data_IF_804670271859
#
_entry.id   IF_804670271859
#
_cell.length_a   1.000
_cell.length_b   1.000
_cell.length_c   1.000
_cell.angle_alpha   90.00
_cell.angle_beta   90.00
_cell.angle_gamma   90.00
#
_symmetry.space_group_name_H-M   'P 1'
#
loop_
_entity.id
_entity.type
_entity.pdbx_description
1 polymer ?
#
# COMPACT_ATOMS: atom_id res chain seq x y z
N UNK A 1 8.91 12.24 23.83
CA UNK A 1 8.07 12.54 24.78
C UNK A 1 6.99 12.10 25.27
N UNK A 2 7.10 11.73 26.85
CA UNK A 2 5.79 11.03 27.26
C UNK A 2 5.52 11.58 28.83
N UNK A 3 4.14 11.67 29.19
CA UNK A 3 2.92 11.11 28.27
C UNK A 3 2.64 12.57 27.20
N UNK A 4 2.31 11.99 26.01
CA UNK A 4 1.71 12.71 25.25
C UNK A 4 0.31 13.15 25.77
N UNK A 5 -0.80 13.64 25.43
CA UNK A 5 -2.36 13.78 25.12
C UNK A 5 -2.58 14.69 24.22
N UNK A 6 -4.26 14.44 24.21
CA UNK A 6 -4.37 15.59 22.69
C UNK A 6 -4.37 16.67 23.11
N UNK A 7 -4.44 17.61 23.66
CA UNK A 7 -4.11 18.99 24.12
C UNK A 7 -3.00 19.52 23.73
N UNK A 8 -1.78 18.86 23.25
CA UNK A 8 -0.21 19.00 22.86
C UNK A 8 -0.38 18.57 21.39
N UNK A 9 0.36 20.24 20.76
CA UNK A 9 0.22 20.11 18.84
C UNK A 9 1.25 18.74 18.68
N UNK A 10 1.91 18.15 19.55
CA UNK A 10 2.72 16.94 19.06
C UNK A 10 1.62 16.15 18.87
N UNK A 11 0.70 15.86 19.15
CA UNK A 11 -0.27 15.00 19.35
C UNK A 11 -0.64 14.65 17.81
N UNK A 12 -1.12 15.73 16.99
CA UNK A 12 -1.36 15.78 15.62
C UNK A 12 -0.36 16.46 14.44
N UNK A 13 0.51 16.89 15.07
CA UNK A 13 1.30 17.83 14.25
C UNK A 13 2.15 16.86 13.83
N UNK A 14 2.61 16.76 12.37
CA UNK A 14 3.56 15.84 11.92
C UNK A 14 4.88 16.33 12.12
N UNK A 15 6.27 15.74 12.96
CA UNK A 15 7.79 15.42 13.45
C UNK A 15 8.16 15.68 11.93
N UNK A 16 9.13 16.39 12.28
CA UNK A 16 10.44 16.48 11.08
C UNK A 16 11.91 16.53 12.09
N UNK A 17 11.46 16.63 13.13
CA UNK A 17 12.90 16.49 14.19
C UNK A 17 12.91 15.17 14.80
N UNK A 18 14.16 14.75 15.72
CA UNK A 18 14.46 13.92 16.79
C UNK A 18 12.97 13.37 17.55
N UNK A 19 11.92 13.92 17.79
CA UNK A 19 10.76 13.66 18.48
C UNK A 19 10.26 12.61 18.74
N UNK A 20 9.93 12.24 19.43
CA UNK A 20 8.65 10.65 19.36
C UNK A 20 7.87 11.05 20.03
N UNK A 21 6.67 11.61 19.98
CA UNK A 21 5.17 10.78 21.02
C UNK A 21 5.00 9.96 21.38
N UNK A 22 4.79 9.76 22.40
CA UNK A 22 4.52 8.34 23.06
C UNK A 22 3.26 8.69 23.92
N UNK A 23 2.10 7.51 23.64
CA UNK A 23 0.83 7.97 23.81
C UNK A 23 0.04 6.52 24.17
N UNK A 24 0.08 6.31 25.77
CA UNK A 24 -0.22 5.09 27.01
C UNK A 24 -1.91 4.91 26.10
N UNK A 25 -2.32 4.04 26.07
CA UNK A 25 -3.65 3.46 26.01
C UNK A 25 -4.32 2.14 26.79
N UNK A 26 -4.81 2.24 26.78
CA UNK A 26 -5.70 0.89 27.68
C UNK A 26 -6.68 -0.03 26.71
N UNK A 27 -7.38 0.73 26.16
CA UNK A 27 -8.29 0.06 24.84
C UNK A 27 -7.43 0.24 23.70
N UNK A 28 -7.58 -0.98 22.91
CA UNK A 28 -7.02 -1.00 21.62
C UNK A 28 -7.79 -0.36 20.22
N UNK A 29 -9.16 0.33 20.76
CA UNK A 29 -10.09 0.94 19.93
C UNK A 29 -9.43 2.45 20.24
N UNK A 30 -8.70 3.30 21.51
CA UNK A 30 -8.36 4.36 21.51
C UNK A 30 -7.69 4.68 20.35
N UNK A 31 -6.39 4.00 20.23
CA UNK A 31 -4.89 4.06 19.32
C UNK A 31 -6.06 3.81 17.63
N UNK A 32 -7.11 3.63 17.57
CA UNK A 32 -7.75 3.22 16.44
C UNK A 32 -8.65 4.27 15.83
N UNK A 33 -9.10 4.81 16.81
CA UNK A 33 -9.76 6.47 16.98
C UNK A 33 -9.36 7.40 16.34
N UNK A 34 -8.26 7.36 17.22
CA UNK A 34 -7.03 8.13 16.66
C UNK A 34 -6.65 8.30 15.15
N UNK A 35 -6.44 7.17 14.80
CA UNK A 35 -6.20 6.99 13.13
C UNK A 35 -6.68 6.69 12.56
N UNK A 36 -8.11 6.83 12.82
CA UNK A 36 -9.08 7.06 12.09
C UNK A 36 -9.44 8.38 11.37
N UNK A 37 -9.19 9.24 12.59
CA UNK A 37 -9.54 10.37 12.85
C UNK A 37 -7.84 11.12 12.12
N UNK A 38 -6.78 11.18 12.34
CA UNK A 38 -5.87 11.66 11.63
C UNK A 38 -5.93 11.80 10.23
N UNK A 39 -5.48 13.02 9.79
CA UNK A 39 -5.35 13.77 8.19
C UNK A 39 -4.41 12.53 7.96
N UNK A 40 -3.15 11.07 8.27
CA UNK A 40 -2.21 10.43 7.64
C UNK A 40 -3.00 9.53 7.76
N UNK A 41 -2.21 8.60 7.15
CA UNK A 41 -2.25 7.51 6.46
C UNK A 41 -1.43 6.51 5.70
N UNK A 42 -0.03 6.37 5.66
CA UNK A 42 0.96 6.25 4.72
C UNK A 42 1.56 4.57 5.36
N UNK A 43 1.99 4.98 6.76
CA UNK A 43 2.24 3.46 7.29
C UNK A 43 1.83 3.26 8.79
N UNK A 44 1.98 2.21 9.28
CA UNK A 44 1.82 1.74 10.62
C UNK A 44 2.78 0.30 10.87
N UNK A 45 3.00 0.24 12.39
CA UNK A 45 4.04 -0.78 12.55
C UNK A 45 3.46 -1.47 13.54
N UNK A 46 2.77 -2.75 13.74
CA UNK A 46 2.14 -3.68 14.45
C UNK A 46 2.86 -4.67 15.09
N UNK A 47 3.15 -4.79 16.52
CA UNK A 47 4.43 -5.63 17.43
C UNK A 47 3.04 -6.55 17.85
N UNK A 48 3.27 -7.89 17.90
CA UNK A 48 2.75 -8.87 18.89
C UNK A 48 3.05 -10.01 17.87
N UNK A 49 2.30 -11.25 18.95
CA UNK A 49 2.62 -12.51 18.43
C UNK A 49 0.89 -13.33 18.09
N UNK A 50 -0.09 -12.50 19.14
CA UNK A 50 -1.15 -13.46 19.04
C UNK A 50 -1.57 -13.14 17.70
N UNK A 51 -2.23 -13.95 17.16
CA UNK A 51 -2.29 -13.74 15.68
C UNK A 51 -4.04 -13.85 16.03
N UNK A 52 -4.86 -14.13 16.65
CA UNK A 52 -6.43 -14.12 17.16
C UNK A 52 -6.49 -12.19 17.29
N UNK A 53 -5.39 -11.63 17.94
CA UNK A 53 -5.73 -10.55 18.02
C UNK A 53 -5.07 -9.65 16.89
N UNK A 54 -3.98 -10.12 16.41
CA UNK A 54 -3.46 -9.19 15.15
C UNK A 54 -4.07 -9.30 13.87
N UNK A 55 -4.76 -10.17 13.64
CA UNK A 55 -5.59 -10.75 12.32
C UNK A 55 -6.95 -9.31 12.20
N UNK A 56 -7.48 -9.23 13.15
CA UNK A 56 -8.80 -8.23 13.11
C UNK A 56 -8.04 -6.86 13.18
N UNK A 57 -6.42 -6.45 13.81
CA UNK A 57 -6.23 -5.16 13.59
C UNK A 57 -5.62 -4.98 11.84
N UNK A 58 -5.14 -5.83 11.69
CA UNK A 58 -4.43 -6.02 10.01
C UNK A 58 -5.68 -5.61 9.53
N UNK A 59 -6.51 -6.37 9.47
CA UNK A 59 -8.34 -6.02 8.44
C UNK A 59 -8.78 -4.60 8.82
N UNK A 60 -8.70 -3.89 10.02
CA UNK A 60 -8.87 -2.77 10.15
C UNK A 60 -8.12 -1.49 9.57
N UNK A 61 -6.47 -1.56 10.15
CA UNK A 61 -5.79 -1.05 9.62
C UNK A 61 -5.20 -1.20 7.95
N UNK A 62 -5.84 -1.87 7.41
CA UNK A 62 -5.94 -1.76 5.79
C UNK A 62 -6.55 -1.29 5.45
N UNK A 63 -7.69 -0.32 5.80
CA UNK A 63 -8.39 0.55 5.48
C UNK A 63 -8.05 2.01 5.64
N UNK A 64 -7.19 1.96 7.03
CA UNK A 64 -6.23 3.27 7.17
C UNK A 64 -5.54 3.80 6.54
N UNK A 65 -4.37 2.76 6.52
CA UNK A 65 -3.02 2.99 5.72
C UNK A 65 -2.87 2.25 4.29
N UNK A 66 -2.06 2.49 4.23
CA UNK A 66 -1.59 1.97 2.87
C UNK A 66 -0.07 0.85 3.01
N UNK A 67 -0.09 0.62 4.33
CA UNK A 67 1.22 -0.35 4.50
C UNK A 67 1.25 -0.66 6.14
N UNK A 68 1.19 -2.06 6.12
CA UNK A 68 0.85 -2.45 7.58
C UNK A 68 2.39 -3.06 7.68
N UNK A 69 3.03 -2.37 8.35
CA UNK A 69 4.42 -3.60 8.79
C UNK A 69 4.27 -4.46 10.21
N UNK A 70 4.56 -5.62 10.01
CA UNK A 70 4.60 -6.14 11.30
C UNK A 70 5.40 -6.89 11.40
N UNK A 71 5.58 -6.72 13.05
CA UNK A 71 6.92 -6.53 13.76
C UNK A 71 8.16 -6.16 13.34
N UNK A 72 8.33 -5.21 12.44
CA UNK A 72 8.76 -3.84 11.73
C UNK A 72 9.18 -2.62 12.31
N UNK A 73 10.06 -1.74 11.53
CA UNK A 73 9.80 -0.65 11.78
C UNK A 73 9.01 -0.02 10.41
N UNK A 74 8.62 0.80 10.49
CA UNK A 74 8.53 1.82 8.97
C UNK A 74 9.15 1.82 8.19
N UNK A 75 9.38 1.55 6.90
CA UNK A 75 10.46 1.57 5.97
C UNK A 75 9.69 2.15 4.74
N UNK A 76 10.68 2.79 3.50
CA UNK A 76 10.34 2.75 2.09
C UNK A 76 10.58 1.86 1.32
N UNK A 77 11.65 0.58 1.60
CA UNK A 77 11.73 -0.28 0.59
C UNK A 77 11.19 -1.56 0.61
N UNK A 78 11.35 -2.88 0.14
CA UNK A 78 12.28 -2.39 -1.06
C UNK A 78 11.28 -1.59 -1.99
N UNK A 79 12.08 -1.67 -3.13
CA UNK A 79 11.58 -0.56 -4.04
C UNK A 79 10.49 -1.42 -4.87
N UNK A 80 10.44 -2.55 -5.45
CA UNK A 80 9.20 -3.55 -5.61
C UNK A 80 7.82 -3.63 -5.23
N UNK A 81 8.03 -2.97 -3.43
CA UNK A 81 6.72 -2.83 -3.71
C UNK A 81 5.92 -1.11 -3.51
N UNK A 82 4.72 -1.52 -3.75
CA UNK A 82 3.99 0.85 -3.62
C UNK A 82 4.35 1.02 -2.36
N UNK A 83 4.57 1.96 -2.87
CA UNK A 83 4.62 3.46 -1.87
C UNK A 83 3.57 4.16 -2.21
N UNK A 84 2.69 3.80 -1.34
CA UNK A 84 1.52 5.03 -1.59
C UNK A 84 0.86 5.56 -0.11
N UNK A 85 -0.33 6.46 -0.23
CA UNK A 85 -0.36 7.24 1.15
C UNK A 85 -1.98 7.10 1.15
N UNK A 86 -2.86 7.07 2.21
CA UNK A 86 -4.08 7.37 2.02
C UNK A 86 -4.25 8.86 2.76
N UNK A 87 -5.59 9.50 2.52
CA UNK A 87 -6.31 11.06 2.89
C UNK A 87 -4.63 12.01 2.57
N UNK A 88 -4.28 12.82 3.47
CA UNK A 88 -3.27 13.80 2.92
C UNK A 88 -1.57 13.54 3.31
N UNK A 89 -1.45 11.87 3.19
CA UNK A 89 0.10 11.43 2.89
C UNK A 89 0.87 11.30 1.67
N UNK A 90 -0.35 10.75 0.64
CA UNK A 90 0.10 11.06 -0.58
C UNK A 90 -0.95 10.82 -1.73
N UNK A 91 -0.76 11.77 -3.21
CA UNK A 91 -1.40 11.54 -4.03
C UNK A 91 -0.78 10.73 -5.08
N UNK A 92 -1.67 9.36 -5.39
CA UNK A 92 -1.23 8.38 -6.02
C UNK A 92 -0.40 7.29 -5.44
N UNK A 93 0.52 6.75 -6.39
CA UNK A 93 1.58 5.92 -6.06
C UNK A 93 2.75 5.82 -6.58
N UNK A 94 3.75 5.98 -5.86
CA UNK A 94 4.97 5.94 -6.00
C UNK A 94 5.64 4.95 -6.15
N UNK A 95 6.48 3.81 -6.95
CA UNK A 95 6.69 2.72 -7.22
C UNK A 95 7.56 2.73 -8.50
N UNK A 96 8.76 2.08 -8.84
CA UNK A 96 9.12 2.29 -9.89
C UNK A 96 8.20 1.77 -11.32
N UNK A 97 7.41 0.43 -10.75
CA UNK A 97 6.18 -0.47 -11.96
C UNK A 97 5.15 1.01 -11.96
N UNK A 98 4.57 0.95 -10.95
CA UNK A 98 3.44 2.31 -10.76
C UNK A 98 3.79 3.66 -11.43
N UNK A 99 5.14 4.08 -11.42
CA UNK A 99 5.39 4.94 -11.91
C UNK A 99 4.91 4.40 -13.94
N UNK A 100 5.97 3.64 -13.88
CA UNK A 100 6.31 3.73 -15.79
C UNK A 100 4.71 3.48 -16.37
N UNK A 101 3.86 2.76 -15.39
CA UNK A 101 2.16 2.60 -16.13
C UNK A 101 2.06 3.67 -15.79
N UNK A 102 2.20 4.92 -15.05
CA UNK A 102 1.02 6.17 -15.15
C UNK A 102 1.32 6.51 -16.73
N UNK A 103 3.25 6.67 -17.36
CA UNK A 103 3.37 7.19 -18.23
C UNK A 103 3.06 6.55 -19.20
N UNK A 104 2.40 5.17 -19.26
CA UNK A 104 1.69 4.44 -20.30
C UNK A 104 0.66 4.12 -20.93
N UNK A 105 -0.05 4.23 -22.07
CA UNK A 105 -1.57 3.90 -22.67
C UNK A 105 -1.31 2.41 -22.35
N UNK A 106 -2.60 1.76 -21.79
CA UNK A 106 -2.77 0.75 -22.14
C UNK A 106 -3.53 0.14 -23.58
N UNK A 107 -2.78 -0.79 -23.70
CA UNK A 107 -3.88 -1.57 -25.32
C UNK A 107 -4.14 -2.46 -24.51
N UNK A 108 -5.31 -2.68 -25.29
CA UNK A 108 -5.35 -4.47 -25.16
C UNK A 108 -5.75 -5.22 -26.55
N UNK A 109 -5.82 -6.01 -26.57
CA UNK A 109 -6.08 -7.40 -27.37
C UNK A 109 -7.02 -8.44 -27.12
N UNK A 110 -8.20 -7.50 -27.40
CA UNK A 110 -9.19 -8.61 -27.07
C UNK A 110 -10.10 -9.42 -28.63
N UNK A 111 -10.35 -10.51 -28.03
CA UNK A 111 -11.36 -11.94 -28.94
C UNK A 111 -12.45 -11.82 -28.16
N UNK A 112 -13.29 -12.57 -29.17
CA UNK A 112 -14.48 -13.66 -28.27
C UNK A 112 -14.01 -14.83 -27.70
N UNK A 113 -14.74 -15.28 -26.95
CA UNK A 113 -13.89 -16.96 -26.86
C UNK A 113 -14.73 -17.81 -27.43
N UNK A 114 -14.25 -18.52 -28.63
CA UNK A 114 -14.64 -19.33 -28.63
C UNK A 114 -12.72 -20.57 -29.34
N UNK A 115 -13.23 -21.35 -30.20
CA UNK A 115 -11.86 -22.62 -30.52
C UNK A 115 -11.02 -21.96 -31.31
N UNK A 116 -11.57 -21.13 -32.47
CA UNK A 116 -10.71 -20.60 -33.39
C UNK A 116 -9.90 -19.42 -33.09
N UNK A 117 -10.99 -18.96 -32.90
CA UNK A 117 -10.32 -17.22 -31.68
C UNK A 117 -9.20 -17.85 -30.77
N UNK A 118 -9.22 -18.77 -30.28
CA UNK A 118 -8.44 -19.40 -28.74
C UNK A 118 -6.97 -19.93 -29.85
N UNK A 119 -7.11 -20.69 -30.93
CA UNK A 119 -5.83 -20.93 -31.74
C UNK A 119 -5.39 -19.87 -32.43
N UNK A 120 -5.99 -18.88 -32.29
CA UNK A 120 -5.09 -17.81 -33.15
C UNK A 120 -4.49 -17.13 -32.34
N UNK A 121 -5.37 -16.93 -30.99
CA UNK A 121 -4.87 -16.02 -29.59
C UNK A 121 -2.97 -16.82 -29.39
N UNK A 122 -3.24 -18.32 -28.98
CA UNK A 122 -1.99 -19.29 -28.32
C UNK A 122 -1.08 -18.82 -29.98
N UNK A 123 -1.39 -19.14 -31.20
CA UNK A 123 -0.42 -18.82 -32.04
C UNK A 123 0.66 -17.72 -32.24
N UNK A 124 -0.87 -16.75 -31.77
CA UNK A 124 0.27 -15.13 -31.57
C UNK A 124 1.33 -15.33 -30.16
N UNK A 125 0.59 -16.04 -29.44
CA UNK A 125 1.67 -15.54 -28.16
C UNK A 125 2.92 -16.42 -28.37
N UNK A 126 2.75 -17.76 -29.19
CA UNK A 126 4.13 -18.36 -29.48
C UNK A 126 4.90 -17.87 -30.17
N UNK A 127 4.38 -17.59 -31.42
CA UNK A 127 5.25 -17.42 -32.60
C UNK A 127 5.75 -16.02 -32.88
N UNK A 128 5.59 -15.29 -32.01
CA UNK A 128 6.46 -13.33 -31.84
C UNK A 128 6.18 -13.51 -33.21
N UNK A 129 5.23 -13.42 -33.98
CA UNK A 129 4.99 -12.46 -35.20
C UNK A 129 4.35 -10.94 -34.76
N UNK A 130 3.90 -10.99 -33.19
CA UNK A 130 3.60 -9.68 -32.65
C UNK A 130 4.29 -9.37 -31.88
N UNK A 131 4.96 -8.28 -31.88
CA UNK A 131 6.24 -7.39 -30.79
C UNK A 131 5.08 -7.15 -29.86
N UNK A 132 4.20 -6.45 -30.12
CA UNK A 132 2.93 -6.23 -28.99
C UNK A 132 2.79 -7.33 -28.12
N UNK A 133 2.29 -8.65 -28.37
CA UNK A 133 1.61 -10.07 -27.89
C UNK A 133 2.83 -10.39 -27.22
N UNK A 134 3.82 -10.60 -27.58
CA UNK A 134 4.95 -10.81 -27.64
C UNK A 134 5.62 -10.80 -26.32
N UNK A 135 5.23 -10.27 -25.75
CA UNK A 135 6.55 -9.19 -24.85
C UNK A 135 6.12 -9.56 -23.52
N UNK A 136 7.82 -10.06 -23.19
CA UNK A 136 7.51 -10.71 -21.93
C UNK A 136 7.98 -9.79 -20.98
N UNK A 137 8.44 -8.31 -20.68
CA UNK A 137 8.55 -7.86 -19.91
C UNK A 137 7.87 -6.57 -18.85
N UNK A 138 6.67 -6.77 -19.73
CA UNK A 138 5.81 -5.62 -19.20
C UNK A 138 4.78 -6.14 -18.08
N UNK A 139 5.48 -6.72 -16.99
CA UNK A 139 4.84 -7.20 -15.70
C UNK A 139 4.29 -5.95 -14.65
#
# INVERSE_FOLDING_TARGET
>A
LYPVDESMNVYEEEQFGPVIPIIAYKDINEPLDAMAASDYGQQVSLFGRDVRKIGPLIDILSNLVCRVNLNSACQRGPDVYPFAGRKNSAVGTLSVFDALRSFSIRTFVASKDNPYNNEILENLLNSKESNFVSTDYLL
#
